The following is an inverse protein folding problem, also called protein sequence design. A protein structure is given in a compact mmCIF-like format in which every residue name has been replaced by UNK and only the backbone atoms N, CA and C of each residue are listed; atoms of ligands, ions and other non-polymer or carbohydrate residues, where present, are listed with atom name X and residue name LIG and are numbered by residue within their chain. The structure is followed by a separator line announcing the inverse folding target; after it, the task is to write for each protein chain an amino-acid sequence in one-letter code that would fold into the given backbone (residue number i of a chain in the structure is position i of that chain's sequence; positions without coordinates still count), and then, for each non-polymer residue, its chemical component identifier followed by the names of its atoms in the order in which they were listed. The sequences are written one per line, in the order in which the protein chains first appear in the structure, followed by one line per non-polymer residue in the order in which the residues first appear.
data_IF_153680772662
#
_entry.id   IF_153680772662
#
_cell.length_a   1.000
_cell.length_b   1.000
_cell.length_c   1.000
_cell.angle_alpha   90.00
_cell.angle_beta   90.00
_cell.angle_gamma   90.00
#
_symmetry.space_group_name_H-M   'P 1'
#
loop_
_entity.id
_entity.type
_entity.pdbx_description
1 polymer ?
#
# COMPACT_ATOMS: atom_id res chain seq x y z
N UNK A 1 10.00 -18.54 2.11
CA UNK A 1 11.05 -18.18 2.85
C UNK A 1 10.18 -17.10 3.92
N UNK A 2 10.10 -17.69 5.15
CA UNK A 2 9.55 -17.15 6.23
C UNK A 2 10.41 -15.95 6.83
N UNK A 3 10.07 -14.47 6.73
CA UNK A 3 10.67 -13.47 7.51
C UNK A 3 10.19 -12.92 8.39
N UNK A 4 10.74 -11.50 9.22
CA UNK A 4 9.62 -10.92 10.34
C UNK A 4 10.97 -9.64 10.22
N UNK A 5 9.83 -8.27 9.59
CA UNK A 5 10.15 -6.83 10.14
C UNK A 5 11.36 -6.93 11.54
N UNK A 6 12.11 -6.17 11.46
CA UNK A 6 13.44 -5.80 12.61
C UNK A 6 12.67 -5.04 13.40
N UNK A 7 11.52 -3.83 12.78
CA UNK A 7 10.55 -3.23 13.90
C UNK A 7 9.18 -3.11 13.13
N UNK A 8 8.27 -3.42 13.65
CA UNK A 8 7.21 -3.11 13.51
C UNK A 8 6.83 -2.00 14.63
N UNK A 9 6.16 -0.67 14.40
CA UNK A 9 6.21 0.35 15.55
C UNK A 9 4.17 0.10 15.77
N UNK A 10 4.14 -0.62 15.31
CA UNK A 10 2.44 -1.08 15.47
C UNK A 10 2.08 -2.44 16.24
N UNK A 11 3.00 -3.02 16.61
CA UNK A 11 2.69 -4.24 17.40
C UNK A 11 1.89 -4.43 18.44
N UNK A 12 2.15 -3.51 19.34
CA UNK A 12 1.28 -3.11 20.33
C UNK A 12 -0.21 -2.62 19.87
N UNK A 13 -0.42 -2.27 19.11
CA UNK A 13 -1.90 -1.95 18.53
C UNK A 13 -2.61 -3.19 17.99
N UNK A 14 -2.25 -4.07 18.09
CA UNK A 14 -2.56 -5.32 17.37
C UNK A 14 -4.62 -5.25 17.76
N UNK A 15 -5.30 -5.67 17.02
CA UNK A 15 -6.89 -5.28 17.69
C UNK A 15 -7.45 -4.40 18.05
N UNK A 16 -6.65 -3.13 18.13
CA UNK A 16 -6.62 -1.80 18.36
C UNK A 16 -7.46 -0.95 17.30
N UNK A 17 -8.53 0.21 17.74
CA UNK A 17 -8.81 1.18 16.34
C UNK A 17 -7.69 2.33 16.86
N UNK A 18 -7.27 2.92 16.36
CA UNK A 18 -6.94 4.21 16.30
C UNK A 18 -7.84 5.38 16.84
N UNK A 19 -7.32 5.87 18.12
CA UNK A 19 -8.29 6.41 18.56
C UNK A 19 -9.06 8.15 18.31
N UNK A 20 -8.35 8.68 17.67
CA UNK A 20 -8.63 9.68 16.55
C UNK A 20 -9.21 9.17 15.00
N UNK A 21 -8.82 8.30 14.38
CA UNK A 21 -9.35 8.16 13.08
C UNK A 21 -10.17 6.45 13.04
N UNK A 22 -10.39 6.21 13.90
CA UNK A 22 -10.82 4.37 13.88
C UNK A 22 -10.32 3.30 12.93
N UNK A 23 -9.44 4.08 12.60
CA UNK A 23 -8.41 2.80 11.79
C UNK A 23 -8.27 1.45 12.65
N UNK A 24 -8.62 0.51 12.43
CA UNK A 24 -8.24 -0.82 13.17
C UNK A 24 -6.70 -1.30 12.96
N UNK A 25 -5.86 -1.55 13.89
CA UNK A 25 -4.98 -2.23 13.43
C UNK A 25 -5.09 -3.56 13.46
N UNK A 26 -4.59 -4.67 12.05
CA UNK A 26 -4.56 -6.01 12.02
C UNK A 26 -3.48 -6.51 12.12
N UNK A 27 -3.42 -7.47 13.04
CA UNK A 27 -2.37 -8.89 12.72
C UNK A 27 -2.69 -9.58 12.03
N UNK A 28 -1.84 -9.46 10.48
CA UNK A 28 -1.90 -10.74 9.41
C UNK A 28 -0.45 -11.27 8.86
N UNK A 29 -0.36 -12.17 8.47
CA UNK A 29 1.14 -12.48 7.94
C UNK A 29 0.80 -11.81 6.02
N UNK A 30 1.82 -11.33 5.70
CA UNK A 30 1.61 -10.56 4.38
C UNK A 30 2.55 -11.30 3.03
N UNK A 31 2.20 -11.20 2.15
CA UNK A 31 3.27 -11.80 1.16
C UNK A 31 3.74 -10.50 0.48
N UNK A 32 5.12 -10.53 0.70
CA UNK A 32 5.68 -9.30 -0.39
C UNK A 32 6.41 -9.68 -1.29
N UNK A 33 6.35 -10.65 -2.52
CA UNK A 33 6.83 -10.64 -3.72
C UNK A 33 8.75 -11.49 -3.44
N UNK A 34 8.83 -11.43 -2.34
CA UNK A 34 10.21 -11.43 -1.59
C UNK A 34 10.31 -12.79 -0.59
N UNK A 35 9.32 -13.40 -0.35
CA UNK A 35 8.51 -14.14 0.93
C UNK A 35 7.27 -13.64 1.73
N UNK A 36 7.07 -14.57 2.66
CA UNK A 36 6.33 -14.30 3.75
C UNK A 36 6.88 -13.24 4.74
N UNK A 37 5.92 -11.71 5.19
CA UNK A 37 6.26 -11.43 6.04
C UNK A 37 5.01 -11.59 7.40
N UNK A 38 5.80 -12.24 8.59
CA UNK A 38 4.87 -12.92 9.36
C UNK A 38 4.44 -11.62 10.76
N UNK A 39 3.54 -12.09 11.05
CA UNK A 39 2.62 -10.92 12.22
C UNK A 39 3.13 -9.62 12.22
N UNK A 40 3.17 -9.55 10.81
CA UNK A 40 3.08 -7.58 10.40
C UNK A 40 1.56 -6.95 11.01
N UNK A 41 1.70 -6.02 12.09
CA UNK A 41 0.71 -5.37 12.51
C UNK A 41 0.36 -3.74 11.41
N UNK A 42 -0.50 -3.55 11.13
CA UNK A 42 -1.08 -2.14 10.32
C UNK A 42 -2.01 -1.32 10.17
N UNK A 43 -2.54 -0.74 9.81
CA UNK A 43 -4.06 -0.03 10.13
C UNK A 43 -4.64 -1.13 8.40
N UNK A 44 -6.14 -0.69 8.95
CA UNK A 44 -6.94 -1.35 7.98
C UNK A 44 -7.62 -0.06 7.33
N UNK A 45 -7.15 0.47 6.05
CA UNK A 45 -7.88 2.12 5.48
C UNK A 45 -9.35 1.50 4.99
N UNK A 46 -9.97 2.05 5.16
CA UNK A 46 -11.15 2.09 3.97
C UNK A 46 -10.68 2.60 2.78
N UNK A 47 -11.18 2.48 1.42
CA UNK A 47 -10.50 3.05 0.01
C UNK A 47 -10.41 1.96 -1.08
N UNK A 48 -10.26 2.52 -2.13
CA UNK A 48 -10.26 2.04 -3.63
C UNK A 48 -8.94 0.94 -3.75
N UNK A 49 -8.72 -0.26 -3.53
CA UNK A 49 -7.76 -1.02 -3.72
C UNK A 49 -7.28 -1.35 -5.36
N UNK A 50 -5.92 -1.28 -6.04
CA UNK A 50 -5.79 -1.25 -7.33
C UNK A 50 -4.31 -1.82 -7.27
N UNK A 51 -4.46 -3.03 -8.14
CA UNK A 51 -3.19 -3.63 -8.45
C UNK A 51 -2.49 -3.18 -9.85
N UNK A 52 -0.96 -2.54 -9.68
CA UNK A 52 -0.76 -2.18 -10.94
C UNK A 52 0.45 -2.94 -11.50
N UNK A 53 -0.43 -4.06 -11.54
CA UNK A 53 0.43 -5.25 -12.95
C UNK A 53 1.98 -5.27 -12.79
N UNK A 54 2.54 -4.72 -11.79
CA UNK A 54 4.18 -4.90 -11.38
C UNK A 54 4.30 -5.54 -10.56
N UNK A 55 5.49 -6.28 -10.47
CA UNK A 55 6.30 -7.04 -9.43
C UNK A 55 7.18 -5.79 -8.55
N UNK A 56 7.39 -5.89 -7.20
CA UNK A 56 8.74 -4.86 -6.88
C UNK A 56 9.68 -4.41 -7.85
N UNK A 57 10.61 -6.14 -8.60
CA UNK A 57 11.88 -5.81 -8.95
C UNK A 57 11.29 -5.16 -10.60
N UNK A 58 10.04 -5.48 -11.37
CA UNK A 58 9.72 -4.66 -12.11
C UNK A 58 9.48 -3.11 -12.10
N UNK A 59 8.65 -3.11 -11.34
CA UNK A 59 8.40 -1.60 -10.58
C UNK A 59 10.11 -0.75 -10.66
N UNK A 60 11.06 -1.31 -9.52
CA UNK A 60 12.11 -0.45 -8.95
C UNK A 60 12.95 -0.70 -10.66
N UNK A 61 13.19 -1.42 -11.25
CA UNK A 61 13.67 -1.13 -12.91
C UNK A 61 12.95 -0.21 -13.64
N UNK A 62 11.74 -0.34 -13.79
CA UNK A 62 11.06 0.65 -14.74
C UNK A 62 10.83 1.76 -14.24
N UNK A 63 11.04 2.35 -13.11
CA UNK A 63 11.03 3.40 -12.38
C UNK A 63 12.16 4.27 -11.92
N UNK A 64 13.13 3.41 -12.68
CA UNK A 64 14.37 4.19 -12.76
C UNK A 64 15.12 4.19 -11.66
N UNK A 65 14.79 2.68 -10.85
CA UNK A 65 16.12 2.12 -9.86
C UNK A 65 16.66 2.84 -8.30
N UNK A 66 15.59 3.65 -7.78
CA UNK A 66 15.69 4.57 -6.38
C UNK A 66 14.53 4.31 -5.79
N UNK A 67 14.84 4.20 -4.64
CA UNK A 67 13.30 3.97 -3.78
C UNK A 67 12.13 5.50 -4.06
N UNK A 68 13.27 6.83 -4.01
CA UNK A 68 12.38 7.79 -4.15
C UNK A 68 11.63 7.88 -5.68
N UNK A 69 12.18 7.75 -6.62
CA UNK A 69 11.33 7.61 -7.61
C UNK A 69 10.58 5.84 -8.03
N UNK A 70 10.98 4.87 -7.42
CA UNK A 70 9.91 3.91 -6.87
C UNK A 70 8.83 4.80 -6.43
N UNK A 71 8.87 5.25 -5.04
CA UNK A 71 8.17 5.40 -4.10
C UNK A 71 6.66 6.57 -5.24
N UNK A 72 7.13 7.68 -5.87
CA UNK A 72 6.66 8.32 -6.73
C UNK A 72 6.06 7.93 -7.58
N UNK A 73 6.74 7.17 -8.33
CA UNK A 73 6.39 6.64 -9.70
C UNK A 73 5.00 5.66 -9.33
N UNK A 74 5.29 4.84 -8.46
CA UNK A 74 4.23 3.93 -8.04
C UNK A 74 2.56 3.98 -7.49
N UNK A 75 2.85 5.34 -6.77
CA UNK A 75 1.50 6.23 -6.41
C UNK A 75 1.18 7.23 -8.00
N UNK A 76 2.21 7.34 -8.43
CA UNK A 76 1.44 7.60 -10.32
C UNK A 76 0.58 6.86 -11.04
N UNK A 77 1.28 5.63 -10.71
CA UNK A 77 0.83 4.35 -11.50
C UNK A 77 -0.72 3.86 -10.82
N UNK A 78 -0.39 3.73 -9.67
CA UNK A 78 -2.22 3.78 -8.63
C UNK A 78 -3.28 4.34 -9.40
N UNK A 79 -2.63 6.23 -9.54
CA UNK A 79 -3.70 6.72 -10.18
C UNK A 79 -4.14 6.53 -11.45
N UNK A 80 -3.32 6.38 -12.40
CA UNK A 80 -3.45 6.19 -13.61
C UNK A 80 -4.60 4.42 -13.89
N UNK A 81 -3.87 3.74 -13.28
CA UNK A 81 -4.60 2.21 -13.00
C UNK A 81 -6.31 2.69 -12.50
N UNK A 82 -6.72 3.24 -11.39
CA UNK A 82 -7.99 3.60 -10.97
C UNK A 82 -8.78 4.21 -12.11
N UNK A 83 -7.96 5.53 -12.60
CA UNK A 83 -8.55 6.30 -13.69
C UNK A 83 -8.75 5.09 -15.49
N UNK A 84 -7.91 4.72 -15.73
CA UNK A 84 -8.31 3.42 -16.37
C UNK A 84 -9.30 2.59 -16.08
N UNK A 85 -9.86 1.72 -14.96
CA UNK A 85 -11.01 0.94 -14.73
C UNK A 85 -12.21 2.14 -14.33
N UNK A 86 -12.05 3.52 -14.19
CA UNK A 86 -13.12 4.58 -14.13
C UNK A 86 -13.48 4.35 -15.85
N UNK A 87 -12.61 4.89 -16.68
CA UNK A 87 -12.83 4.80 -18.35
C UNK A 87 -13.31 3.42 -18.53
N UNK A 88 -13.03 2.38 -18.15
CA UNK A 88 -13.32 1.04 -18.82
C UNK A 88 -14.74 0.42 -17.87
N UNK A 89 -15.34 1.26 -16.82
CA UNK A 89 -16.34 0.59 -16.04
C UNK A 89 -16.07 -0.78 -15.27
N UNK A 90 -14.87 -1.01 -14.85
CA UNK A 90 -14.07 -1.89 -13.79
C UNK A 90 -13.91 -1.78 -12.87
N UNK A 91 -13.78 -0.66 -12.58
CA UNK A 91 -13.88 -0.24 -10.90
C UNK A 91 -15.05 -0.74 -10.00
N UNK A 92 -14.71 -1.93 -9.36
CA UNK A 92 -15.62 -2.84 -8.25
C UNK A 92 -16.13 -2.01 -7.64
N UNK A 93 -15.31 -0.50 -6.64
CA UNK A 93 -15.76 -0.17 -5.07
C UNK A 93 -15.55 1.57 -5.68
N UNK A 94 -16.65 1.98 -6.34
CA UNK A 94 -16.54 3.43 -6.62
C UNK A 94 -17.21 4.26 -4.96
N UNK A 95 -17.42 3.28 -4.22
CA UNK A 95 -18.58 3.68 -2.86
C UNK A 95 -17.54 5.34 -2.25
N UNK A 96 -16.15 5.14 -2.32
CA UNK A 96 -15.19 5.89 -1.94
C UNK A 96 -15.04 6.88 -2.34
N UNK A 97 -15.64 7.24 -3.55
CA UNK A 97 -15.46 8.29 -4.74
C UNK A 97 -16.91 9.25 -4.71
N UNK A 98 -16.69 10.65 -4.90
CA UNK A 98 -17.20 11.19 -4.74
C UNK A 98 -16.89 11.57 -6.54
N UNK A 99 -18.35 12.04 -7.49
CA UNK A 99 -18.22 12.77 -8.11
C UNK A 99 -16.66 13.30 -8.64
N UNK A 100 -16.41 14.54 -7.84
CA UNK A 100 -15.48 15.44 -7.74
C UNK A 100 -14.26 14.71 -7.92
N UNK A 101 -14.44 13.49 -7.10
CA UNK A 101 -12.89 12.49 -7.26
C UNK A 101 -12.58 12.15 -8.15
N UNK A 102 -13.73 11.31 -8.77
CA UNK A 102 -14.09 10.70 -10.26
C UNK A 102 -13.38 11.77 -11.46
N UNK A 103 -14.11 12.86 -11.19
CA UNK A 103 -13.74 13.75 -11.83
C UNK A 103 -12.44 14.40 -12.49
N UNK A 104 -11.87 14.49 -11.45
CA UNK A 104 -10.21 14.54 -10.93
C UNK A 104 -9.30 13.68 -11.52
N UNK A 105 -9.79 12.24 -11.39
CA UNK A 105 -9.16 10.75 -11.58
C UNK A 105 -9.06 10.80 -13.12
N UNK A 106 -10.14 11.32 -13.82
CA UNK A 106 -10.31 11.33 -15.50
C UNK A 106 -9.11 12.17 -16.02
N UNK A 107 -9.13 13.07 -15.19
CA UNK A 107 -8.23 14.41 -15.82
C UNK A 107 -6.47 13.51 -15.33
N UNK A 108 -6.26 12.65 -14.49
CA UNK A 108 -5.26 12.12 -14.11
C UNK A 108 -4.74 12.62 -12.74
N UNK A 109 -5.52 13.18 -12.15
CA UNK A 109 -5.28 14.11 -10.87
C UNK A 109 -5.37 13.37 -9.74
N UNK A 110 -4.39 13.36 -8.49
CA UNK A 110 -5.28 12.80 -7.23
C UNK A 110 -6.14 13.76 -6.68
N UNK A 111 -7.21 13.21 -6.10
CA UNK A 111 -7.91 14.10 -6.01
C UNK A 111 -7.86 14.30 -4.24
N UNK A 112 -8.22 15.66 -4.02
CA UNK A 112 -7.59 16.65 -3.15
C UNK A 112 -7.37 16.54 -1.61
N UNK A 113 -8.76 15.31 -1.10
CA UNK A 113 -9.07 15.25 0.42
C UNK A 113 -8.56 13.43 0.22
N UNK A 114 -7.69 13.00 -0.92
CA UNK A 114 -7.62 11.81 -1.10
C UNK A 114 -5.70 11.80 -1.05
N UNK A 115 -5.21 10.55 -0.89
CA UNK A 115 -4.41 10.15 -0.86
C UNK A 115 -3.59 8.63 -1.60
N UNK A 116 -2.56 8.48 -2.15
CA UNK A 116 -2.38 6.94 -2.46
C UNK A 116 -1.40 6.09 -1.32
N UNK A 117 -1.68 5.46 -1.19
CA UNK A 117 -1.25 4.23 0.03
C UNK A 117 -0.52 3.14 -0.91
N UNK A 118 0.60 3.12 -0.41
CA UNK A 118 1.45 1.71 -0.68
C UNK A 118 0.73 0.45 0.22
N UNK A 119 0.21 -0.57 0.05
CA UNK A 119 -0.27 -1.57 0.96
C UNK A 119 1.11 -2.43 1.50
N UNK A 120 1.13 -3.07 2.57
CA UNK A 120 1.96 -3.90 2.68
C UNK A 120 2.19 -5.20 1.83
N UNK A 121 0.78 -5.64 1.34
CA UNK A 121 1.06 -6.92 0.91
C UNK A 121 0.80 -6.87 -0.20
N UNK A 122 1.07 -7.52 -1.19
CA UNK A 122 1.29 -7.96 -2.61
C UNK A 122 -0.16 -8.68 -2.88
N UNK A 123 0.06 -9.12 -4.23
CA UNK A 123 -1.48 -10.01 -5.15
C UNK A 123 -0.96 -11.41 -4.60
N UNK A 124 -1.65 -12.42 -5.11
CA UNK A 124 -0.94 -14.03 -5.21
C UNK A 124 -0.22 -13.94 -6.19
N UNK A 125 0.19 -13.40 -7.23
CA UNK A 125 1.29 -13.10 -8.58
C UNK A 125 2.39 -12.18 -7.94
N UNK A 126 2.35 -11.48 -6.85
CA UNK A 126 3.34 -10.86 -6.15
C UNK A 126 3.57 -9.56 -6.72
N UNK A 127 2.51 -8.83 -7.56
CA UNK A 127 2.64 -7.35 -7.80
C UNK A 127 2.11 -6.46 -6.92
N UNK A 128 2.39 -5.06 -6.95
CA UNK A 128 1.98 -4.30 -5.65
C UNK A 128 0.81 -3.92 -5.53
N UNK A 129 0.16 -3.99 -4.90
CA UNK A 129 -0.94 -3.40 -4.62
C UNK A 129 -0.93 -2.15 -3.87
N UNK A 130 -1.85 -1.11 -4.47
CA UNK A 130 -1.92 0.34 -4.14
C UNK A 130 -3.30 0.87 -3.46
N UNK A 131 -3.48 1.67 -2.94
CA UNK A 131 -4.61 2.06 -2.05
C UNK A 131 -4.97 3.32 -2.17
N UNK A 132 -6.13 4.12 -2.71
CA UNK A 132 -6.60 4.88 -2.13
C UNK A 132 -7.69 5.30 -1.28
N UNK A 133 -6.64 6.24 -0.25
CA UNK A 133 -7.68 6.25 0.97
C UNK A 133 -7.76 7.65 1.51
N UNK A 134 -8.48 8.17 2.50
CA UNK A 134 -8.78 9.41 3.14
C UNK A 134 -7.00 9.93 3.33
N UNK A 135 -6.77 10.96 2.71
CA UNK A 135 -5.62 11.67 3.21
C UNK A 135 -5.77 11.96 4.88
N UNK A 136 -7.15 12.53 5.55
CA UNK A 136 -6.42 12.73 6.60
C UNK A 136 -6.63 11.77 8.07
N UNK A 137 -7.60 10.52 7.26
CA UNK A 137 -7.09 9.59 8.45
C UNK A 137 -5.84 9.12 8.63
N UNK A 138 -5.30 8.91 6.42
CA UNK A 138 -3.69 8.46 6.28
C UNK A 138 -2.63 8.80 7.06
N UNK A 139 -3.11 10.62 7.42
CA UNK A 139 -1.77 10.96 7.57
C UNK A 139 -2.25 11.00 9.61
N UNK A 140 -3.26 10.75 10.07
CA UNK A 140 -3.26 10.78 11.68
C UNK A 140 -3.10 9.74 12.30
N UNK A 141 -3.14 8.64 11.40
CA UNK A 141 -2.87 7.34 11.22
C UNK A 141 -1.59 7.10 11.58
N UNK A 142 -0.50 7.13 12.41
CA UNK A 142 0.88 7.21 12.15
C UNK A 142 0.84 5.22 12.49
N UNK A 143 2.27 4.98 10.98
CA UNK A 143 1.81 3.73 10.26
C UNK A 143 3.31 2.90 10.26
N UNK A 144 3.48 2.06 9.99
CA UNK A 144 5.14 1.50 9.10
C UNK A 144 4.16 1.53 7.91
N UNK A 145 4.45 2.08 7.05
CA UNK A 145 3.79 2.29 5.54
C UNK A 145 4.45 1.18 4.39
N UNK A 146 3.81 1.02 3.43
CA UNK A 146 4.40 -0.05 2.77
C UNK A 146 5.78 -0.08 1.86
N UNK A 147 6.42 1.04 2.11
CA UNK A 147 7.72 1.43 1.36
C UNK A 147 8.73 0.98 1.90
N UNK A 148 8.12 0.94 3.51
CA UNK A 148 9.25 0.40 4.32
C UNK A 148 9.43 -1.10 4.21
N UNK A 149 8.02 -1.92 4.19
CA UNK A 149 7.64 -3.55 3.59
C UNK A 149 8.59 -4.07 1.96
N UNK A 150 8.53 -3.18 1.03
CA UNK A 150 8.65 -3.56 -0.07
C UNK A 150 10.04 -3.16 -0.21
N UNK A 151 11.11 -2.94 0.64
CA UNK A 151 12.62 -2.04 0.01
C UNK A 151 13.49 -3.02 -0.26
N UNK A 152 13.52 -4.41 0.13
CA UNK A 152 14.17 -5.38 0.16
C UNK A 152 15.56 -5.26 1.01
N UNK A 153 16.73 -4.39 0.72
CA UNK A 153 17.73 -3.83 1.50
C UNK A 153 17.62 -3.09 2.79
N UNK A 154 16.98 -2.00 2.82
CA UNK A 154 16.40 -1.59 3.98
C UNK A 154 15.25 -1.94 4.70
N UNK A 155 14.16 -3.02 4.02
CA UNK A 155 13.33 -3.77 4.74
C UNK A 155 13.88 -4.88 5.42
N UNK A 156 14.41 -4.66 6.45
CA UNK A 156 15.45 -5.70 7.42
C UNK A 156 14.24 -6.90 7.51
N UNK A 157 14.61 -7.85 6.93
CA UNK A 157 14.43 -9.45 6.84
C UNK A 157 15.13 -10.57 7.31
N UNK A 158 15.81 -10.64 8.65
CA UNK A 158 16.30 -11.17 9.22
C UNK A 158 15.88 -13.25 8.46
N UNK A 159 16.48 -13.59 7.75
CA UNK A 159 16.13 -14.91 7.37
C UNK A 159 15.64 -15.64 8.82
N UNK A 160 15.05 -16.65 9.06
CA UNK A 160 14.71 -17.51 10.13
C UNK A 160 15.90 -18.90 10.08
N UNK A 161 17.40 -18.28 9.61
CA UNK A 161 18.45 -19.57 9.56
C UNK A 161 19.60 -18.87 10.07
N UNK A 162 18.82 -18.38 11.61
CA UNK A 162 19.65 -18.30 12.83
C UNK A 162 19.04 -19.04 13.69
N UNK A 163 19.24 -20.62 13.96
CA UNK A 163 19.29 -20.92 15.53
C UNK A 163 20.40 -20.33 16.26
#
# INVERSE_FOLDING_TARGET
MKRRLKRNVNKRLAGKCHPKTGALFVKKDIYCGWGILEDFVGPEFEGVKVDIGLTLEQAYEKLGGTDRKFYNGTMSLGIMCIKEQIENNTLSDNLYLSQEDIDMIKKGKLPQCKTMHHCPETTKEGTIVMQLVDRDIHHKTKHTGGSATLNIENSYAVSDDFE
#
